data_IF_861473419998
#
_entry.id   IF_861473419998
#
_cell.length_a   1.000
_cell.length_b   1.000
_cell.length_c   1.000
_cell.angle_alpha   90.00
_cell.angle_beta   90.00
_cell.angle_gamma   90.00
#
_symmetry.space_group_name_H-M   'P 1'
#
loop_
_entity.id
_entity.type
_entity.pdbx_description
1 polymer ?
#
# COMPACT_ATOMS: atom_id res chain seq x y z
N UNK A 1 14.18 -30.38 43.71
CA UNK A 1 13.82 -29.59 43.49
C UNK A 1 12.07 -29.05 42.72
N UNK A 2 10.75 -29.14 42.96
CA UNK A 2 9.66 -28.81 42.48
C UNK A 2 9.97 -27.24 41.86
N UNK A 3 8.93 -27.13 41.02
CA UNK A 3 8.34 -25.91 40.91
C UNK A 3 7.00 -26.63 40.36
N UNK A 4 5.97 -26.11 40.90
CA UNK A 4 4.66 -26.02 40.79
C UNK A 4 3.99 -24.79 40.13
N UNK A 5 3.53 -24.76 39.18
CA UNK A 5 2.12 -23.27 39.23
C UNK A 5 2.36 -22.63 38.11
N UNK A 6 1.83 -23.63 36.85
CA UNK A 6 0.74 -22.61 35.56
C UNK A 6 -0.09 -24.15 35.40
N UNK A 7 -1.11 -23.48 36.64
CA UNK A 7 -1.78 -24.51 35.74
C UNK A 7 -2.43 -24.61 34.24
N UNK A 8 -2.35 -25.60 33.57
CA UNK A 8 -2.40 -26.07 32.12
C UNK A 8 -3.87 -26.98 32.77
N UNK A 9 -5.06 -26.05 32.40
CA UNK A 9 -6.53 -26.49 31.96
C UNK A 9 -5.65 -26.61 30.28
N UNK A 10 -5.38 -27.94 30.32
CA UNK A 10 -5.51 -28.70 28.89
C UNK A 10 -6.75 -28.63 28.25
N UNK A 11 -7.28 -27.33 27.49
CA UNK A 11 -8.39 -27.00 26.67
C UNK A 11 -7.83 -27.64 25.57
N UNK A 12 -8.64 -28.97 25.14
CA UNK A 12 -8.30 -29.76 23.12
C UNK A 12 -8.71 -28.44 22.80
N UNK A 13 -7.57 -27.74 21.84
CA UNK A 13 -7.88 -26.88 20.90
C UNK A 13 -8.37 -27.99 19.82
N UNK A 14 -9.82 -27.85 19.30
CA UNK A 14 -10.38 -28.76 17.85
C UNK A 14 -9.57 -28.09 16.67
N UNK A 15 -9.37 -28.92 15.68
CA UNK A 15 -9.10 -28.91 14.44
C UNK A 15 -9.57 -27.85 13.41
N UNK A 16 -9.60 -26.86 12.48
CA UNK A 16 -9.96 -26.20 12.06
C UNK A 16 -11.33 -26.40 11.22
N UNK A 17 -12.19 -25.98 11.06
CA UNK A 17 -13.75 -26.30 9.89
C UNK A 17 -12.92 -25.75 8.64
N UNK A 18 -12.14 -25.14 8.18
CA UNK A 18 -11.99 -24.18 7.50
C UNK A 18 -10.23 -23.40 7.13
N UNK A 19 -9.89 -23.11 6.16
CA UNK A 19 -8.51 -22.56 5.94
C UNK A 19 -8.04 -21.84 5.17
N UNK A 20 -7.38 -20.48 4.78
CA UNK A 20 -6.97 -20.41 3.22
C UNK A 20 -5.34 -19.60 3.46
N UNK A 21 -4.63 -20.13 2.95
CA UNK A 21 -2.93 -19.94 2.90
C UNK A 21 -3.06 -18.49 1.90
N UNK A 22 -2.43 -17.75 2.12
CA UNK A 22 -1.94 -17.00 1.31
C UNK A 22 -0.47 -16.77 0.49
N UNK A 23 -0.04 -17.10 -0.42
CA UNK A 23 1.08 -16.94 -1.19
C UNK A 23 1.71 -15.62 -1.89
N UNK A 24 1.55 -14.38 -1.18
CA UNK A 24 1.54 -13.42 -1.91
C UNK A 24 2.88 -13.06 -3.19
N UNK A 25 3.83 -13.53 -2.62
CA UNK A 25 5.24 -13.26 -3.26
C UNK A 25 4.74 -14.06 -4.46
N UNK A 26 4.13 -15.04 -4.26
CA UNK A 26 4.21 -16.34 -6.12
C UNK A 26 3.10 -15.76 -6.52
N UNK A 27 2.35 -14.78 -6.32
CA UNK A 27 0.91 -14.27 -6.98
C UNK A 27 1.76 -13.48 -8.22
N UNK A 28 1.42 -13.73 -9.08
CA UNK A 28 1.28 -13.18 -10.48
C UNK A 28 1.34 -11.76 -10.92
N UNK A 29 0.32 -11.18 -9.85
CA UNK A 29 0.45 -9.78 -10.05
C UNK A 29 0.52 -8.92 -8.20
N UNK A 30 0.80 -9.65 -7.62
CA UNK A 30 1.39 -9.12 -6.28
C UNK A 30 2.85 -8.81 -6.24
N UNK A 31 3.23 -10.49 -6.49
CA UNK A 31 4.57 -10.60 -6.44
C UNK A 31 5.33 -10.22 -4.71
N UNK A 32 4.56 -9.38 -4.10
CA UNK A 32 5.11 -9.12 -2.79
C UNK A 32 3.43 -8.30 -2.16
N UNK A 33 3.54 -8.46 -0.65
CA UNK A 33 2.70 -8.14 -0.03
C UNK A 33 2.39 -6.53 0.03
N UNK A 34 3.40 -6.08 0.62
CA UNK A 34 3.42 -4.25 0.11
C UNK A 34 5.53 -3.99 0.19
N UNK A 35 5.39 -2.99 -0.26
CA UNK A 35 6.61 -2.17 -0.38
C UNK A 35 7.63 -1.96 0.84
N UNK A 36 8.80 -1.94 0.83
CA UNK A 36 9.24 -1.45 2.12
C UNK A 36 10.50 -0.69 1.78
N UNK A 37 11.21 -0.22 3.17
CA UNK A 37 12.60 0.72 2.74
C UNK A 37 13.74 -0.53 3.26
N UNK A 38 14.40 -0.86 2.49
CA UNK A 38 15.66 -1.82 2.72
C UNK A 38 16.61 -1.25 3.56
N UNK A 39 17.10 -1.47 4.36
CA UNK A 39 18.08 -1.05 4.98
C UNK A 39 19.45 -0.25 4.43
N UNK A 40 19.76 1.22 4.89
CA UNK A 40 20.47 2.02 3.85
C UNK A 40 19.51 3.08 3.18
N UNK A 41 18.71 2.48 2.78
CA UNK A 41 17.38 3.15 1.73
C UNK A 41 17.06 4.42 2.70
N UNK A 42 16.21 5.72 1.44
CA UNK A 42 16.04 6.96 1.48
C UNK A 42 14.24 7.03 1.05
N UNK A 43 13.53 7.69 2.02
CA UNK A 43 11.95 7.88 1.84
C UNK A 43 12.22 8.55 0.17
N UNK A 44 13.04 8.97 -0.21
CA UNK A 44 13.21 9.91 -1.58
C UNK A 44 13.20 8.18 -2.56
N UNK A 45 12.80 7.24 -2.62
CA UNK A 45 12.86 5.91 -3.08
C UNK A 45 11.47 6.17 -3.85
N UNK A 46 10.97 6.54 -2.73
CA UNK A 46 8.90 6.56 -3.25
C UNK A 46 8.76 7.99 -3.89
N UNK A 47 9.59 8.82 -3.89
CA UNK A 47 9.34 10.34 -4.48
C UNK A 47 9.74 10.32 -5.80
N UNK A 48 10.68 9.33 -5.77
CA UNK A 48 11.59 9.02 -7.20
C UNK A 48 10.50 8.12 -8.14
N UNK A 49 9.61 6.71 -7.41
CA UNK A 49 8.59 5.97 -8.21
C UNK A 49 7.70 6.83 -8.27
N UNK A 50 7.47 8.34 -7.67
CA UNK A 50 5.79 8.75 -7.77
C UNK A 50 6.37 10.04 -9.08
N UNK A 51 7.35 9.78 -9.70
CA UNK A 51 7.22 11.23 -10.77
C UNK A 51 7.31 10.79 -12.03
N UNK A 52 6.65 11.50 -12.23
CA UNK A 52 5.90 11.31 -13.98
C UNK A 52 7.06 11.51 -14.83
N UNK A 53 6.97 10.02 -15.88
CA UNK A 53 7.72 10.26 -16.78
C UNK A 53 6.94 10.64 -18.49
N UNK A 54 7.85 12.22 -19.13
CA UNK A 54 7.45 12.84 -19.92
C UNK A 54 6.04 13.24 -20.08
N UNK A 55 5.67 13.78 -18.78
CA UNK A 55 4.14 14.45 -18.50
C UNK A 55 3.37 13.52 -19.25
N UNK A 56 3.52 12.23 -19.25
CA UNK A 56 2.38 11.54 -19.65
C UNK A 56 2.49 10.08 -19.07
N UNK A 57 3.29 9.71 -18.71
CA UNK A 57 2.98 8.50 -17.61
C UNK A 57 3.04 8.64 -16.52
N UNK A 58 1.95 8.33 -15.18
CA UNK A 58 2.03 8.61 -13.98
C UNK A 58 1.83 7.37 -13.42
N UNK A 59 2.13 7.77 -12.34
CA UNK A 59 2.72 6.59 -11.23
C UNK A 59 1.66 6.40 -9.72
N UNK A 60 0.80 5.78 -9.38
CA UNK A 60 0.01 5.88 -7.97
C UNK A 60 -0.06 4.38 -7.62
N UNK A 61 -0.33 3.91 -6.25
CA UNK A 61 -0.09 3.20 -5.73
C UNK A 61 0.88 3.37 -4.15
N UNK A 62 0.48 2.63 -3.14
CA UNK A 62 1.38 2.27 -2.27
C UNK A 62 3.01 2.27 -2.07
N UNK A 63 3.27 1.98 -2.86
CA UNK A 63 5.07 2.00 -2.93
C UNK A 63 5.74 3.75 -3.94
N UNK A 64 4.42 4.56 -3.99
CA UNK A 64 4.38 5.87 -4.65
C UNK A 64 4.43 6.77 -3.27
N UNK A 65 3.81 6.49 -2.20
CA UNK A 65 3.34 7.46 -1.02
C UNK A 65 4.55 7.40 -0.13
N UNK A 66 5.23 8.57 0.28
CA UNK A 66 6.30 8.50 1.02
C UNK A 66 5.59 8.97 2.24
N UNK A 67 4.53 9.13 2.56
CA UNK A 67 3.86 9.71 3.78
C UNK A 67 3.25 8.45 4.54
N UNK A 68 2.47 7.70 3.36
CA UNK A 68 1.83 6.22 4.14
C UNK A 68 1.53 5.46 3.62
N UNK A 69 3.63 4.87 3.19
CA UNK A 69 3.38 3.87 2.63
C UNK A 69 3.15 2.38 3.05
N UNK A 70 3.09 1.46 2.84
CA UNK A 70 2.55 0.24 2.85
C UNK A 70 0.87 -0.22 3.70
N UNK A 71 0.07 1.19 2.95
CA UNK A 71 -1.33 1.21 3.74
C UNK A 71 -2.29 1.35 2.41
N UNK A 72 -3.27 1.03 2.36
CA UNK A 72 -4.71 1.44 2.00
C UNK A 72 -4.78 2.85 1.48
N UNK A 73 -4.68 3.79 2.46
CA UNK A 73 -4.90 4.84 2.59
C UNK A 73 -3.90 5.53 1.68
N UNK A 74 -2.29 5.25 1.47
CA UNK A 74 -1.30 5.83 0.46
C UNK A 74 -1.52 5.76 -1.06
N UNK A 75 -1.71 4.13 -0.86
CA UNK A 75 -2.54 3.91 -2.17
C UNK A 75 -3.92 5.21 -2.66
N UNK A 76 -4.70 5.11 -1.87
CA UNK A 76 -5.77 5.78 -2.11
C UNK A 76 -5.23 7.35 -2.40
N UNK A 77 -4.34 7.97 -1.29
CA UNK A 77 -4.42 9.18 -1.55
C UNK A 77 -3.39 9.47 -3.11
N UNK A 78 -2.72 8.42 -3.12
CA UNK A 78 -1.54 8.72 -3.92
C UNK A 78 -2.26 8.78 -5.19
N UNK A 79 -3.59 7.88 -5.76
CA UNK A 79 -4.82 7.88 -6.70
C UNK A 79 -5.08 9.48 -6.86
N UNK A 80 -5.51 10.40 -5.80
CA UNK A 80 -5.91 11.62 -6.14
C UNK A 80 -5.13 12.20 -6.81
N UNK A 81 -3.46 12.32 -5.71
CA UNK A 81 -2.73 13.20 -6.68
C UNK A 81 -2.50 12.89 -8.27
N UNK A 82 -2.13 11.46 -8.51
CA UNK A 82 -2.17 11.57 -10.04
C UNK A 82 -3.61 11.92 -10.78
N UNK A 83 -4.82 11.68 -10.45
CA UNK A 83 -5.65 11.98 -11.02
C UNK A 83 -5.62 13.19 -11.29
N UNK A 84 -5.17 14.16 -10.03
CA UNK A 84 -5.37 15.59 -10.11
C UNK A 84 -4.24 16.30 -11.42
N UNK A 85 -3.29 15.24 -11.41
CA UNK A 85 -1.79 15.86 -12.02
C UNK A 85 -2.04 15.22 -13.84
N UNK A 86 -3.29 14.66 -14.14
CA UNK A 86 -3.62 14.42 -15.14
C UNK A 86 -4.32 15.07 -15.80
N UNK A 87 -5.48 15.44 -14.86
CA UNK A 87 -6.78 16.74 -14.98
C UNK A 87 -6.06 17.94 -15.41
N UNK A 88 -4.77 18.53 -14.50
CA UNK A 88 -4.16 19.78 -14.81
C UNK A 88 -3.57 19.97 -16.34
N UNK A 89 -3.29 18.75 -16.96
CA UNK A 89 -2.42 18.81 -18.48
C UNK A 89 -3.77 18.37 -19.42
N UNK A 90 -4.45 17.97 -19.30
CA UNK A 90 -5.75 17.67 -20.37
C UNK A 90 -5.68 19.18 -20.75
N UNK A 91 -6.26 19.80 -22.10
CA UNK A 91 -6.50 20.98 -22.67
C UNK A 91 -7.73 21.18 -22.47
N UNK A 92 -8.50 21.20 -21.23
CA UNK A 92 -10.03 20.48 -21.08
C UNK A 92 -10.36 22.04 -21.02
N UNK A 93 -9.96 23.41 -20.31
CA UNK A 93 -10.32 24.23 -20.48
C UNK A 93 -11.35 24.46 -19.05
N UNK A 94 -11.47 23.44 -18.61
CA UNK A 94 -12.00 23.16 -16.65
C UNK A 94 -11.58 24.20 -15.99
N UNK A 95 -12.33 25.00 -15.74
CA UNK A 95 -11.89 25.86 -14.16
C UNK A 95 -11.67 24.50 -13.23
N UNK A 96 -10.54 25.00 -12.46
CA UNK A 96 -9.95 23.78 -11.17
C UNK A 96 -11.22 23.78 -10.30
N UNK A 97 -12.07 24.05 -10.52
CA UNK A 97 -12.96 24.52 -9.19
C UNK A 97 -13.97 23.47 -8.90
N UNK A 98 -14.24 22.85 -10.28
CA UNK A 98 -15.61 21.74 -10.83
C UNK A 98 -15.24 20.33 -9.94
N UNK A 99 -14.50 20.48 -9.78
CA UNK A 99 -13.82 19.21 -8.65
C UNK A 99 -13.67 19.12 -7.40
N UNK A 100 -14.10 19.80 -6.44
CA UNK A 100 -14.03 19.90 -4.80
C UNK A 100 -15.62 20.00 -4.23
N UNK A 101 -16.67 19.79 -5.72
CA UNK A 101 -17.78 19.74 -5.25
C UNK A 101 -18.50 17.90 -5.17
N UNK A 102 -17.35 17.47 -4.32
CA UNK A 102 -17.63 15.97 -4.47
C UNK A 102 -16.89 15.42 -2.99
#
# INVERSE_FOLDING_TARGET
>A
MRSEGWGKGETQVPDPKDYSVTHWRDSPYSRMVYSYMRCGGSGDAYNTLAEPLADRLFFAGEGTSRMFPQTVSGAYMSGLREAWNILRRLPLGLEPDLLLDI
#
